data_IF_432072670928
#
_entry.id   IF_432072670928
#
_cell.length_a   1.000
_cell.length_b   1.000
_cell.length_c   1.000
_cell.angle_alpha   90.00
_cell.angle_beta   90.00
_cell.angle_gamma   90.00
#
_symmetry.space_group_name_H-M   'P 1'
#
loop_
_entity.id
_entity.type
_entity.pdbx_description
1 polymer ?
#
# COMPACT_ATOMS: atom_id res chain seq x y z
N UNK A 1 13.22 -13.89 -2.96
CA UNK A 1 14.82 -13.91 -3.22
C UNK A 1 15.65 -14.47 -2.23
N UNK A 2 15.63 -14.95 -1.23
CA UNK A 2 16.33 -15.93 -0.40
C UNK A 2 16.26 -17.04 -1.28
N UNK A 3 15.29 -17.90 -1.23
CA UNK A 3 15.76 -19.53 -1.77
C UNK A 3 16.14 -18.96 -3.33
N UNK A 4 16.19 -18.22 -4.30
CA UNK A 4 16.96 -17.33 -5.41
C UNK A 4 18.28 -17.74 -5.33
N UNK A 5 18.85 -16.98 -4.30
CA UNK A 5 19.95 -17.04 -3.41
C UNK A 5 20.43 -18.74 -2.79
N UNK A 6 19.61 -19.27 -2.64
CA UNK A 6 20.24 -20.03 -2.25
C UNK A 6 20.07 -21.79 -3.45
N UNK A 7 20.07 -20.70 -4.66
CA UNK A 7 19.41 -21.74 -6.15
C UNK A 7 18.29 -22.52 -6.05
N UNK A 8 17.71 -22.30 -5.34
CA UNK A 8 16.27 -22.79 -5.28
C UNK A 8 14.88 -21.76 -5.83
N UNK A 9 15.37 -20.86 -6.70
CA UNK A 9 14.79 -20.35 -7.80
C UNK A 9 13.50 -20.94 -8.26
N UNK A 10 13.60 -22.11 -8.86
CA UNK A 10 12.39 -23.25 -9.42
C UNK A 10 11.41 -23.84 -8.35
N UNK A 11 11.75 -23.44 -7.31
CA UNK A 11 10.97 -24.73 -6.24
C UNK A 11 10.06 -23.55 -5.07
N UNK A 12 10.42 -22.37 -5.91
CA UNK A 12 9.44 -20.96 -5.04
C UNK A 12 7.93 -21.54 -5.47
N UNK A 13 7.04 -21.69 -3.79
CA UNK A 13 5.59 -22.13 -4.48
C UNK A 13 5.15 -21.08 -5.10
N UNK A 14 4.22 -21.39 -5.89
CA UNK A 14 3.14 -19.99 -6.76
C UNK A 14 2.56 -19.46 -5.97
N UNK A 15 2.18 -19.59 -4.34
CA UNK A 15 1.78 -18.96 -3.57
C UNK A 15 2.57 -17.88 -3.08
N UNK A 16 3.73 -17.74 -3.22
CA UNK A 16 4.60 -16.68 -2.90
C UNK A 16 4.41 -15.97 -3.88
N UNK A 17 3.93 -14.60 -3.51
CA UNK A 17 3.78 -13.56 -4.04
C UNK A 17 4.93 -12.01 -3.94
N UNK A 18 5.47 -12.36 -3.40
CA UNK A 18 6.77 -12.05 -3.19
C UNK A 18 7.75 -12.36 -4.43
N UNK A 19 8.19 -10.94 -5.13
CA UNK A 19 9.64 -11.28 -6.20
C UNK A 19 11.10 -11.45 -6.26
N UNK A 20 11.22 -12.28 -6.68
CA UNK A 20 12.89 -12.81 -6.79
C UNK A 20 13.79 -11.80 -7.39
N UNK A 21 14.65 -11.34 -6.48
CA UNK A 21 15.35 -10.44 -7.03
C UNK A 21 17.49 -10.75 -6.74
N UNK A 22 16.89 -12.33 -7.12
CA UNK A 22 18.28 -13.08 -6.73
C UNK A 22 19.61 -12.85 -8.09
N UNK A 23 19.00 -12.47 -9.11
CA UNK A 23 19.59 -12.33 -10.04
C UNK A 23 20.38 -11.24 -10.45
N UNK A 24 20.04 -10.09 -9.27
CA UNK A 24 20.72 -8.68 -9.44
C UNK A 24 21.75 -8.79 -8.56
N UNK A 25 22.05 -9.95 -7.55
CA UNK A 25 22.93 -9.97 -6.81
C UNK A 25 24.86 -10.99 -7.36
N UNK A 26 23.88 -11.61 -8.72
CA UNK A 26 24.85 -11.96 -9.57
C UNK A 26 25.57 -11.85 -10.95
N UNK A 27 24.43 -10.71 -11.62
CA UNK A 27 24.47 -10.30 -12.97
C UNK A 27 24.03 -8.86 -12.73
N UNK A 28 25.31 -7.60 -13.01
CA UNK A 28 24.61 -6.01 -12.42
C UNK A 28 23.37 -5.75 -13.63
N UNK A 29 23.22 -6.66 -14.64
CA UNK A 29 22.98 -6.73 -15.85
C UNK A 29 21.04 -7.02 -15.96
N UNK A 30 21.29 -8.22 -14.98
CA UNK A 30 19.99 -8.52 -14.89
C UNK A 30 18.76 -7.71 -14.70
N UNK A 31 17.54 -8.43 -15.91
CA UNK A 31 16.63 -7.00 -16.28
C UNK A 31 15.42 -7.74 -14.90
N UNK A 32 15.09 -6.99 -14.03
CA UNK A 32 13.81 -7.25 -13.55
C UNK A 32 12.67 -6.12 -13.19
N UNK A 33 11.87 -7.10 -13.40
CA UNK A 33 10.53 -5.97 -13.70
C UNK A 33 10.03 -5.89 -12.41
N UNK A 34 10.41 -4.78 -11.92
CA UNK A 34 10.04 -4.06 -10.52
C UNK A 34 8.26 -3.43 -11.03
N UNK A 35 8.23 -3.66 -9.56
CA UNK A 35 6.32 -3.22 -9.19
C UNK A 35 6.43 -1.59 -9.71
N UNK A 36 5.66 -1.11 -10.07
CA UNK A 36 5.26 0.47 -9.99
C UNK A 36 5.46 0.93 -8.84
N UNK A 37 5.02 0.93 -8.15
CA UNK A 37 4.62 0.94 -6.16
C UNK A 37 4.62 -0.15 -5.79
N UNK A 38 4.44 0.05 -4.16
CA UNK A 38 4.27 -0.97 -3.52
C UNK A 38 2.82 -0.60 -1.95
N UNK A 39 1.88 -1.03 -1.93
CA UNK A 39 0.70 -1.25 -1.32
C UNK A 39 1.35 -0.94 0.53
N UNK A 40 0.68 -0.52 1.31
CA UNK A 40 0.80 -0.51 2.66
C UNK A 40 -0.88 -0.69 2.77
N UNK A 41 -0.88 -1.52 4.20
CA UNK A 41 -2.28 -2.42 4.74
C UNK A 41 -2.31 -2.18 5.84
N UNK A 42 -2.84 -1.28 6.65
CA UNK A 42 -3.00 -1.73 8.31
C UNK A 42 -4.18 -1.54 8.37
N UNK A 43 -4.62 -2.35 9.38
CA UNK A 43 -6.11 -3.16 9.89
C UNK A 43 -5.70 -3.66 11.51
N UNK A 44 -5.45 -2.70 12.31
CA UNK A 44 -4.71 -2.93 13.95
C UNK A 44 -6.09 -2.88 14.70
N UNK A 45 -6.36 -3.73 15.17
CA UNK A 45 -7.52 -3.78 16.47
C UNK A 45 -6.63 -3.22 17.65
N UNK A 46 -7.56 -2.34 18.58
CA UNK A 46 -7.05 -1.65 19.57
C UNK A 46 -6.86 -2.83 20.77
N UNK A 47 -7.36 -1.94 21.66
CA UNK A 47 -7.76 -2.77 22.95
C UNK A 47 -8.96 -3.84 22.81
N UNK A 48 -8.59 -4.92 23.73
CA UNK A 48 -9.62 -6.11 23.94
C UNK A 48 -10.01 -6.32 25.15
N UNK A 49 -11.55 -6.61 25.68
CA UNK A 49 -11.90 -6.97 26.76
C UNK A 49 -11.13 -8.20 27.48
N UNK A 50 -11.62 -8.57 28.79
CA UNK A 50 -10.99 -9.93 29.21
C UNK A 50 -11.89 -11.37 28.39
N UNK A 51 -12.84 -11.12 27.52
CA UNK A 51 -13.16 -12.26 26.75
C UNK A 51 -12.82 -11.70 25.22
N UNK A 52 -11.52 -11.21 24.73
CA UNK A 52 -10.86 -10.83 23.60
C UNK A 52 -11.74 -10.37 22.76
N UNK A 53 -12.94 -9.35 23.38
CA UNK A 53 -13.71 -8.72 22.21
C UNK A 53 -12.87 -7.65 21.83
N UNK A 54 -12.61 -6.87 20.85
CA UNK A 54 -12.40 -5.41 20.60
C UNK A 54 -13.13 -4.41 21.26
N UNK A 55 -12.41 -3.43 22.13
CA UNK A 55 -13.11 -2.43 22.30
C UNK A 55 -12.62 -1.00 21.20
N UNK A 56 -11.70 -1.10 21.20
CA UNK A 56 -11.18 0.03 20.80
C UNK A 56 -10.46 -0.69 18.84
N UNK A 57 -10.52 0.42 18.26
CA UNK A 57 -10.27 0.01 16.71
C UNK A 57 -9.22 1.69 16.18
N UNK A 58 -8.24 0.61 15.90
CA UNK A 58 -7.54 2.01 15.39
C UNK A 58 -7.78 2.13 13.24
N UNK A 59 -7.98 3.54 12.89
CA UNK A 59 -8.49 3.69 11.86
C UNK A 59 -7.62 2.51 10.73
N UNK A 60 -8.50 1.88 10.14
CA UNK A 60 -8.18 0.85 8.91
C UNK A 60 -7.57 2.12 7.69
N UNK A 61 -6.47 1.48 6.95
CA UNK A 61 -5.54 2.75 6.56
C UNK A 61 -4.77 1.67 4.67
N UNK A 62 -4.88 2.05 3.85
CA UNK A 62 -4.69 1.82 2.40
C UNK A 62 -3.73 3.30 1.79
N UNK A 63 -2.71 2.37 1.37
CA UNK A 63 -1.70 3.44 0.76
C UNK A 63 -0.81 2.66 -0.24
N UNK A 64 -0.44 4.05 -1.24
CA UNK A 64 0.83 3.35 -2.02
C UNK A 64 2.08 4.07 -1.93
N UNK A 65 3.14 3.66 -2.42
CA UNK A 65 4.43 4.06 -2.29
C UNK A 65 5.06 3.91 -3.34
N UNK A 66 5.14 4.63 -4.25
CA UNK A 66 5.86 4.99 -5.80
C UNK A 66 7.66 5.09 -5.52
N UNK A 67 7.90 5.16 -6.62
CA UNK A 67 9.14 5.86 -7.15
C UNK A 67 9.34 7.14 -6.00
N UNK A 68 8.65 8.75 -6.70
CA UNK A 68 8.18 9.60 -6.41
C UNK A 68 7.45 10.49 -4.95
N UNK A 69 6.22 9.21 -5.09
CA UNK A 69 5.48 9.61 -3.94
C UNK A 69 5.05 8.64 -3.19
N UNK A 70 4.13 9.05 -2.06
CA UNK A 70 3.65 8.30 -1.08
C UNK A 70 2.67 8.91 -0.70
N UNK A 71 1.23 8.10 -1.05
CA UNK A 71 -0.31 8.36 -0.70
C UNK A 71 -0.72 7.57 0.83
N UNK A 72 -1.73 7.84 1.75
CA UNK A 72 -2.02 7.08 2.55
C UNK A 72 -3.26 7.92 3.18
N UNK A 73 -4.18 7.02 2.93
CA UNK A 73 -5.89 6.97 3.63
C UNK A 73 -6.10 6.27 4.62
N UNK A 74 -6.39 6.85 5.83
CA UNK A 74 -7.28 6.71 6.97
C UNK A 74 -8.79 6.56 7.05
N UNK A 75 -9.15 5.54 7.18
CA UNK A 75 -10.79 5.89 7.78
C UNK A 75 -11.15 5.22 8.59
N UNK A 76 -12.20 5.78 9.37
CA UNK A 76 -12.88 5.14 10.36
C UNK A 76 -13.66 3.92 9.77
N UNK A 77 -13.74 2.44 11.44
CA UNK A 77 -13.58 1.20 10.32
C UNK A 77 -15.22 0.90 10.88
N UNK A 78 -16.06 1.95 11.49
CA UNK A 78 -17.86 1.89 11.41
C UNK A 78 -18.05 2.68 10.07
N UNK A 79 -17.64 3.88 10.34
CA UNK A 79 -18.65 5.02 9.30
C UNK A 79 -17.60 4.92 7.72
N UNK A 80 -16.74 4.08 7.80
CA UNK A 80 -15.92 4.17 6.40
C UNK A 80 -15.80 5.53 5.51
N UNK A 81 -15.16 6.99 7.33
CA UNK A 81 -15.51 8.23 6.41
C UNK A 81 -14.04 8.30 6.67
N UNK A 82 -13.65 9.08 5.48
CA UNK A 82 -11.72 9.30 5.84
C UNK A 82 -11.37 10.11 6.87
N UNK A 83 -10.72 9.74 7.78
CA UNK A 83 -10.24 10.95 8.78
C UNK A 83 -9.09 11.26 8.42
N UNK A 84 -8.15 11.00 7.97
CA UNK A 84 -7.30 11.64 7.16
C UNK A 84 -6.26 10.76 6.46
N UNK A 85 -5.80 11.68 5.30
CA UNK A 85 -5.29 11.69 4.66
C UNK A 85 -3.33 12.18 4.54
N UNK A 86 -2.57 11.76 3.60
CA UNK A 86 -1.24 11.79 3.90
C UNK A 86 -0.63 11.44 2.45
N UNK A 87 -0.20 12.67 2.29
CA UNK A 87 0.94 12.95 0.37
C UNK A 87 1.45 13.43 0.92
N UNK A 88 2.75 12.33 0.22
CA UNK A 88 4.37 13.18 0.19
C UNK A 88 5.05 13.03 -0.81
N UNK A 89 5.97 14.21 -1.47
CA UNK A 89 6.39 14.32 -2.33
C UNK A 89 7.81 13.31 -2.26
N UNK A 90 8.02 11.86 -1.96
CA UNK A 90 9.63 11.32 -2.08
C UNK A 90 10.92 11.70 -2.27
N UNK A 91 10.73 11.99 -3.65
CA UNK A 91 11.59 12.80 -4.28
C UNK A 91 12.28 14.01 -3.94
N UNK A 92 11.49 14.99 -3.43
CA UNK A 92 11.66 16.36 -3.08
C UNK A 92 11.62 16.00 -1.26
N UNK A 93 11.00 15.72 -0.92
CA UNK A 93 10.83 15.57 1.32
C UNK A 93 10.85 14.02 1.36
N UNK A 94 12.32 13.18 1.10
CA UNK A 94 12.60 12.11 1.55
C UNK A 94 12.28 11.18 2.62
N UNK A 95 12.19 12.23 3.75
CA UNK A 95 11.91 11.93 5.23
C UNK A 95 10.29 12.21 5.36
N UNK A 96 9.22 13.05 4.48
CA UNK A 96 7.97 13.20 4.47
C UNK A 96 7.80 13.63 5.68
N UNK A 97 8.54 14.83 5.47
CA UNK A 97 8.33 16.05 6.69
C UNK A 97 6.56 17.19 6.09
N UNK A 98 6.77 17.24 5.26
CA UNK A 98 5.74 18.25 4.48
C UNK A 98 4.39 17.20 3.83
N UNK A 99 3.63 17.41 4.79
CA UNK A 99 2.31 16.68 4.16
C UNK A 99 1.97 17.36 3.31
N UNK A 100 1.76 17.00 1.83
CA UNK A 100 0.91 18.22 0.46
C UNK A 100 -0.50 18.03 0.80
N UNK A 101 -1.39 18.88 0.60
CA UNK A 101 -2.98 19.18 0.46
C UNK A 101 -3.55 18.19 -0.95
N UNK A 102 -3.99 17.68 -0.73
CA UNK A 102 -4.72 16.67 -1.73
C UNK A 102 -5.13 17.40 -2.95
N UNK A 103 -6.12 18.71 -2.63
CA UNK A 103 -6.79 19.07 -3.18
C UNK A 103 -5.85 20.38 -4.15
N UNK A 104 -4.58 20.78 -4.01
CA UNK A 104 -3.63 21.06 -5.00
C UNK A 104 -2.80 20.24 -5.94
N UNK A 105 -3.04 19.06 -5.54
CA UNK A 105 -2.33 17.72 -6.12
C UNK A 105 -3.47 16.85 -6.41
N UNK A 106 -4.18 17.55 -7.35
CA UNK A 106 -5.42 16.48 -7.87
C UNK A 106 -5.04 15.34 -8.94
N UNK A 107 -4.64 15.46 -9.58
CA UNK A 107 -3.78 14.91 -10.86
C UNK A 107 -3.09 13.78 -10.12
N UNK A 108 -1.87 13.91 -9.57
CA UNK A 108 -0.68 13.06 -8.65
C UNK A 108 -1.86 12.43 -7.64
N UNK A 109 -2.96 12.53 -7.19
CA UNK A 109 -3.67 12.13 -6.01
C UNK A 109 -4.65 11.10 -7.07
N UNK A 110 -5.46 11.44 -8.10
CA UNK A 110 -5.85 10.67 -9.07
C UNK A 110 -5.06 9.29 -9.76
N UNK A 111 -4.13 9.94 -9.83
CA UNK A 111 -2.63 8.98 -10.65
C UNK A 111 -2.87 7.95 -9.37
N UNK A 112 -2.53 7.91 -8.32
CA UNK A 112 -2.12 7.27 -7.23
C UNK A 112 -3.09 6.44 -6.67
N UNK A 113 -4.45 6.91 -6.61
CA UNK A 113 -5.63 6.33 -6.34
C UNK A 113 -6.02 5.00 -7.35
N UNK A 114 -5.47 5.44 -8.71
CA UNK A 114 -6.00 4.27 -10.12
C UNK A 114 -5.17 3.33 -9.52
N UNK A 115 -3.95 3.34 -9.45
CA UNK A 115 -2.28 2.72 -9.08
C UNK A 115 -3.30 1.72 -7.85
N UNK A 116 -3.12 2.27 -6.83
CA UNK A 116 -3.60 1.89 -5.58
C UNK A 116 -5.04 0.58 -5.45
N UNK A 117 -5.67 1.49 -6.40
CA UNK A 117 -7.54 1.04 -6.80
C UNK A 117 -6.91 -0.98 -7.44
N UNK A 118 -6.09 -0.51 -8.48
CA UNK A 118 -5.51 -1.44 -9.48
C UNK A 118 -5.07 -2.72 -8.33
N UNK A 119 -4.26 -2.59 -7.99
CA UNK A 119 -3.58 -3.29 -7.15
C UNK A 119 -4.60 -3.98 -5.51
N UNK A 120 -5.07 -3.15 -5.43
CA UNK A 120 -6.25 -3.55 -4.25
C UNK A 120 -7.28 -4.59 -4.59
N UNK A 121 -7.46 -4.47 -6.01
CA UNK A 121 -8.01 -5.08 -7.16
C UNK A 121 -7.74 -6.77 -6.89
N UNK A 122 -6.09 -6.94 -6.93
CA UNK A 122 -5.63 -8.36 -7.43
C UNK A 122 -5.47 -8.52 -6.66
N UNK A 123 -5.43 -7.99 -5.05
CA UNK A 123 -5.36 -8.94 -3.88
C UNK A 123 -7.36 -9.19 -3.30
N UNK A 124 -7.58 -8.74 -4.03
CA UNK A 124 -9.72 -8.53 -3.59
C UNK A 124 -9.48 -7.93 -2.36
N UNK A 125 -9.08 -6.84 -2.03
CA UNK A 125 -9.15 -6.01 -0.98
C UNK A 125 -10.21 -5.62 -0.33
N UNK A 126 -11.04 -5.78 1.12
CA UNK A 126 -12.10 -5.40 1.25
C UNK A 126 -12.29 -3.50 0.76
N UNK A 127 -11.49 -2.91 1.25
CA UNK A 127 -11.68 -1.36 0.08
C UNK A 127 -12.03 -1.63 -0.66
N UNK A 128 -11.57 -2.40 -1.61
CA UNK A 128 -11.85 -2.11 -3.52
C UNK A 128 -13.35 -3.14 -3.35
N UNK A 129 -13.21 -4.25 -2.25
CA UNK A 129 -14.73 -5.31 -3.01
C UNK A 129 -15.88 -4.17 -2.30
N UNK A 130 -16.07 -3.67 -0.72
CA UNK A 130 -16.93 -2.94 -0.31
C UNK A 130 -17.12 -1.29 -1.26
N UNK A 131 -15.99 -1.24 -2.16
CA UNK A 131 -16.44 -0.01 -2.90
C UNK A 131 -16.25 1.10 -1.53
N UNK A 132 -14.84 1.06 -0.67
CA UNK A 132 -14.89 2.31 0.75
C UNK A 132 -13.48 3.19 -0.27
N UNK A 133 -13.37 2.56 -1.64
CA UNK A 133 -12.48 3.57 -2.77
C UNK A 133 -13.80 3.91 -3.67
N UNK A 134 -14.97 4.75 -3.13
CA UNK A 134 -15.44 5.66 -4.36
C UNK A 134 -14.60 6.76 -4.50
N UNK A 135 -15.41 7.68 -5.23
CA UNK A 135 -14.78 8.83 -6.30
C UNK A 135 -15.40 9.90 -4.88
N UNK A 136 -15.81 9.50 -3.53
CA UNK A 136 -16.59 10.43 -2.51
C UNK A 136 -15.20 10.38 -1.39
N UNK A 137 -14.43 9.65 -1.66
CA UNK A 137 -13.37 9.50 -0.34
C UNK A 137 -12.38 10.81 -1.32
N UNK A 138 -12.06 11.52 -2.12
CA UNK A 138 -11.42 12.44 -2.81
C UNK A 138 -11.75 13.32 -3.09
N UNK A 139 -13.30 13.90 -3.03
CA UNK A 139 -13.94 15.65 -3.12
C UNK A 139 -14.60 15.64 -1.85
#
# INVERSE_FOLDING_TARGET
>A
TVLGLCGLGDSIPAEVQGRNFAPLFFDEKAEIVRPTGALYIQNIDGEKDENGLVKTYFPSSRGIKTADYTLALYIDRKTKQLKKSLLFNDAKDPYQLNNLPLEENKEIVAQLYREMGAMLKEINDPWYTEKILSDKILY
#
